data_IF_942932052319
#
_entry.id   IF_942932052319
#
_cell.length_a   1.000
_cell.length_b   1.000
_cell.length_c   1.000
_cell.angle_alpha   90.00
_cell.angle_beta   90.00
_cell.angle_gamma   90.00
#
_symmetry.space_group_name_H-M   'P 1'
#
loop_
_entity.id
_entity.type
_entity.pdbx_description
1 polymer ?
#
# COMPACT_ATOMS: atom_id res chain seq x y z
N UNK A 1 21.70 -13.92 -6.20
CA UNK A 1 21.14 -13.26 -6.33
C UNK A 1 21.07 -11.40 -6.42
N UNK A 2 21.79 -11.39 -6.82
CA UNK A 2 22.38 -9.87 -6.61
C UNK A 2 22.46 -9.33 -8.09
N UNK A 3 22.71 -9.84 -9.28
CA UNK A 3 23.33 -9.57 -10.25
C UNK A 3 22.03 -9.18 -11.50
N UNK A 4 21.14 -9.69 -11.38
CA UNK A 4 20.01 -9.42 -12.34
C UNK A 4 18.93 -8.67 -11.75
N UNK A 5 18.96 -8.18 -10.76
CA UNK A 5 18.50 -6.84 -10.61
C UNK A 5 18.89 -5.55 -10.22
N UNK A 6 20.26 -5.71 -10.72
CA UNK A 6 21.01 -4.42 -11.35
C UNK A 6 20.13 -3.92 -12.38
N UNK A 7 20.50 -4.86 -13.84
CA UNK A 7 20.10 -4.62 -15.23
C UNK A 7 18.81 -4.24 -15.30
N UNK A 8 17.89 -4.18 -14.82
CA UNK A 8 16.38 -3.46 -14.57
C UNK A 8 16.05 -2.22 -14.02
N UNK A 9 16.93 -1.88 -13.06
CA UNK A 9 16.92 -0.71 -12.32
C UNK A 9 17.15 -0.11 -13.17
N UNK A 10 18.59 -0.13 -13.85
CA UNK A 10 19.35 0.90 -14.69
C UNK A 10 18.76 1.38 -15.94
N UNK A 11 17.46 1.16 -16.29
CA UNK A 11 16.59 1.59 -17.42
C UNK A 11 15.75 2.84 -16.99
N UNK A 12 15.38 2.83 -15.81
CA UNK A 12 14.50 3.92 -14.85
C UNK A 12 15.10 4.88 -14.26
N UNK A 13 16.31 4.73 -13.19
CA UNK A 13 17.14 5.26 -12.35
C UNK A 13 18.31 5.79 -12.96
N UNK A 14 18.67 7.25 -12.98
CA UNK A 14 20.05 7.48 -13.70
C UNK A 14 20.94 7.25 -13.11
N UNK A 15 21.14 6.96 -11.71
CA UNK A 15 22.16 6.09 -10.51
C UNK A 15 21.46 5.44 -9.57
N UNK A 16 22.13 4.54 -9.03
CA UNK A 16 21.98 3.74 -7.73
C UNK A 16 22.41 4.54 -6.28
N UNK A 17 21.03 5.13 -5.65
CA UNK A 17 21.58 5.80 -4.65
C UNK A 17 22.00 5.48 -3.25
N UNK A 18 21.88 3.45 -3.42
CA UNK A 18 22.73 3.18 -2.10
C UNK A 18 23.78 2.25 -2.68
N UNK A 19 24.37 2.67 -4.04
CA UNK A 19 25.69 1.86 -3.65
C UNK A 19 26.92 2.51 -3.12
N UNK A 20 27.71 2.65 -2.51
CA UNK A 20 29.13 2.97 -1.79
C UNK A 20 29.54 3.85 -2.48
N UNK A 21 29.95 3.22 -4.02
CA UNK A 21 30.77 3.54 -4.78
C UNK A 21 30.59 4.80 -5.87
N UNK A 22 29.12 5.11 -5.49
CA UNK A 22 28.63 6.59 -6.39
C UNK A 22 28.34 7.26 -5.36
N UNK A 23 28.54 7.15 -3.87
CA UNK A 23 28.16 8.47 -3.28
C UNK A 23 29.21 9.22 -3.00
N UNK A 24 29.22 10.61 -3.13
CA UNK A 24 30.17 11.66 -3.12
C UNK A 24 29.64 12.78 -1.73
N UNK A 25 30.01 12.44 -0.74
CA UNK A 25 29.67 14.01 0.32
C UNK A 25 30.13 15.30 0.22
N UNK A 26 31.38 15.06 -1.07
CA UNK A 26 31.50 16.85 -1.72
C UNK A 26 30.33 16.70 -2.50
N UNK A 27 29.29 16.23 -2.95
CA UNK A 27 28.24 16.63 -3.95
C UNK A 27 26.41 16.35 -2.03
N UNK A 28 27.30 16.71 -1.25
CA UNK A 28 25.77 16.86 -0.05
C UNK A 28 24.94 18.39 -0.46
N UNK A 29 24.27 18.35 -0.32
CA UNK A 29 22.80 19.66 -0.44
C UNK A 29 23.21 20.47 -1.32
N UNK A 30 23.75 19.62 -2.85
CA UNK A 30 23.85 20.50 -3.97
C UNK A 30 22.18 20.92 -4.26
N UNK A 31 21.69 21.50 -4.60
CA UNK A 31 20.45 22.66 -4.61
C UNK A 31 20.15 21.86 -6.10
N UNK A 32 19.29 21.81 -6.57
CA UNK A 32 18.02 21.60 -8.13
C UNK A 32 19.20 22.01 -9.52
N UNK A 33 19.13 21.30 -10.22
CA UNK A 33 19.94 21.93 -11.14
C UNK A 33 19.58 23.55 -12.32
N UNK A 34 18.58 24.02 -11.73
CA UNK A 34 18.04 25.52 -11.95
C UNK A 34 17.87 26.59 -11.36
N UNK A 35 18.73 26.16 -10.07
CA UNK A 35 19.20 27.33 -9.25
C UNK A 35 20.82 27.49 -9.81
N UNK A 36 20.99 29.04 -9.04
CA UNK A 36 22.37 29.61 -9.18
C UNK A 36 23.59 28.23 -9.04
N UNK A 37 23.35 27.59 -7.79
CA UNK A 37 24.53 26.54 -7.59
C UNK A 37 24.29 25.21 -7.61
N UNK A 38 23.20 24.85 -8.97
CA UNK A 38 22.68 23.75 -9.05
C UNK A 38 23.70 23.32 -10.14
N UNK A 39 23.51 22.02 -9.99
CA UNK A 39 24.78 21.30 -10.91
C UNK A 39 23.96 20.15 -12.07
N UNK A 40 24.35 20.84 -12.98
CA UNK A 40 23.57 19.98 -14.41
C UNK A 40 23.31 18.29 -14.62
N UNK A 41 23.80 17.92 -13.52
CA UNK A 41 24.32 16.06 -12.66
C UNK A 41 23.13 15.62 -12.16
N UNK A 42 22.87 16.65 -11.47
CA UNK A 42 21.41 16.44 -10.39
C UNK A 42 20.30 17.10 -10.42
N UNK A 43 19.28 16.71 -11.39
CA UNK A 43 18.23 17.36 -11.87
C UNK A 43 17.23 17.93 -10.76
N UNK A 44 16.90 16.98 -9.44
CA UNK A 44 16.06 18.30 -8.44
C UNK A 44 17.25 17.86 -7.20
N UNK A 45 18.45 18.04 -7.21
CA UNK A 45 19.45 18.19 -6.39
C UNK A 45 19.75 16.60 -5.37
N UNK A 46 20.56 16.99 -4.51
CA UNK A 46 20.62 15.96 -3.51
C UNK A 46 20.37 16.30 -2.24
N UNK A 47 20.75 15.01 -1.62
CA UNK A 47 20.28 14.88 -0.24
C UNK A 47 21.80 15.00 0.74
N UNK A 48 21.70 15.24 2.29
CA UNK A 48 22.58 15.57 2.96
C UNK A 48 24.24 14.08 2.99
N UNK A 49 23.77 13.14 2.05
CA UNK A 49 24.94 11.75 1.84
C UNK A 49 25.03 12.30 0.47
N UNK A 50 24.43 13.23 -0.04
CA UNK A 50 25.47 13.52 -2.05
C UNK A 50 24.51 12.52 -2.65
N UNK A 51 23.26 11.77 -2.41
CA UNK A 51 22.51 10.77 -3.12
C UNK A 51 21.68 11.76 -4.28
N UNK A 52 21.59 11.05 -5.56
CA UNK A 52 20.34 11.90 -6.51
C UNK A 52 18.96 11.49 -6.13
N UNK A 53 18.44 12.63 -6.04
CA UNK A 53 16.70 13.13 -5.38
C UNK A 53 16.27 11.99 -6.42
N UNK A 54 16.36 12.76 -7.42
CA UNK A 54 15.59 12.12 -8.59
C UNK A 54 15.39 10.23 -8.43
N UNK A 55 16.74 9.72 -8.65
CA UNK A 55 16.50 8.38 -8.15
C UNK A 55 16.17 7.64 -7.17
N UNK A 56 16.46 8.59 -6.14
CA UNK A 56 16.40 8.53 -4.42
C UNK A 56 14.76 8.26 -4.76
N UNK A 57 14.12 9.16 -4.73
CA UNK A 57 12.44 9.21 -5.41
C UNK A 57 12.06 8.04 -5.25
N UNK A 58 12.58 7.87 -6.79
CA UNK A 58 12.38 6.53 -7.61
C UNK A 58 12.50 4.97 -7.08
N UNK A 59 13.32 5.08 -6.52
CA UNK A 59 13.36 3.53 -5.51
C UNK A 59 12.88 3.86 -4.45
N UNK A 60 12.25 4.99 -3.50
CA UNK A 60 11.58 4.59 -2.59
C UNK A 60 9.74 4.37 -2.72
N UNK A 61 9.53 4.82 -4.17
CA UNK A 61 8.32 4.43 -4.61
C UNK A 61 8.27 3.06 -5.26
N UNK A 62 9.12 2.82 -5.27
CA UNK A 62 8.98 1.48 -5.30
C UNK A 62 8.92 0.43 -4.07
N UNK A 63 9.47 1.15 -2.95
CA UNK A 63 8.93 0.49 -1.47
C UNK A 63 7.79 0.93 -1.13
N UNK A 64 7.32 1.77 -1.40
CA UNK A 64 5.63 2.45 -0.51
C UNK A 64 4.66 1.29 -1.90
N UNK A 65 5.40 1.42 -3.06
CA UNK A 65 4.75 0.06 -4.11
C UNK A 65 4.13 -1.02 -3.69
N UNK A 66 5.05 -1.94 -3.44
CA UNK A 66 5.38 -3.19 -2.48
C UNK A 66 4.18 -3.01 -1.59
N UNK A 67 4.72 -2.07 -0.58
CA UNK A 67 4.25 -2.53 1.28
C UNK A 67 2.90 -1.71 0.34
N UNK A 68 2.01 -1.12 -0.12
CA UNK A 68 0.68 -0.58 -0.67
C UNK A 68 -0.43 -2.30 -1.38
N UNK A 69 0.54 -2.58 -2.40
CA UNK A 69 0.19 -3.57 -3.07
C UNK A 69 0.16 -5.37 -1.98
N UNK A 70 1.19 -5.32 -1.57
CA UNK A 70 1.28 -6.36 -0.37
C UNK A 70 0.24 -6.48 0.82
N UNK A 71 -0.16 -5.01 1.08
CA UNK A 71 -1.34 -5.12 2.00
C UNK A 71 -2.57 -4.78 1.86
N UNK A 72 -2.92 -4.67 0.48
CA UNK A 72 -3.96 -4.42 0.14
C UNK A 72 -4.22 -5.88 -0.16
N UNK A 73 -3.63 -6.85 -0.92
CA UNK A 73 -3.92 -7.96 -1.53
C UNK A 73 -3.99 -8.72 -0.57
N UNK A 74 -3.17 -8.42 0.67
CA UNK A 74 -3.75 -9.24 2.34
C UNK A 74 -4.97 -8.93 2.60
N UNK A 75 -5.00 -8.18 2.35
CA UNK A 75 -6.48 -7.13 3.46
C UNK A 75 -7.88 -8.21 2.30
N UNK A 76 -7.42 -7.71 0.82
CA UNK A 76 -8.41 -8.87 0.03
C UNK A 76 -8.60 -9.93 0.43
N UNK A 77 -7.71 -10.63 0.35
CA UNK A 77 -7.68 -11.93 0.53
C UNK A 77 -8.71 -12.07 1.85
N UNK A 78 -7.93 -11.77 3.08
CA UNK A 78 -9.10 -12.09 4.29
C UNK A 78 -10.05 -11.28 4.68
N UNK A 79 -10.72 -10.20 4.21
CA UNK A 79 -11.78 -9.56 3.93
C UNK A 79 -12.69 -10.33 3.10
N UNK A 80 -11.97 -10.65 1.75
CA UNK A 80 -13.02 -11.23 1.00
C UNK A 80 -13.22 -12.79 1.34
N UNK A 81 -12.71 -13.13 1.97
CA UNK A 81 -12.78 -14.65 2.74
C UNK A 81 -13.93 -14.87 3.69
N UNK A 82 -13.91 -13.82 4.61
CA UNK A 82 -14.82 -13.67 5.87
C UNK A 82 -15.97 -13.29 5.53
N UNK A 83 -15.95 -12.00 4.32
CA UNK A 83 -17.32 -11.42 4.54
C UNK A 83 -17.77 -12.47 3.17
N UNK A 84 -17.66 -13.37 2.58
CA UNK A 84 -17.94 -14.30 1.48
C UNK A 84 -18.68 -14.93 2.70
N UNK A 85 -17.85 -15.83 3.74
CA UNK A 85 -18.59 -16.92 3.93
C UNK A 85 -19.40 -16.44 5.60
N UNK A 86 -19.25 -14.87 5.54
CA UNK A 86 -19.95 -14.35 7.05
C UNK A 86 -21.61 -14.48 6.11
N UNK A 87 -21.73 -14.00 4.35
CA UNK A 87 -22.51 -13.58 4.30
C UNK A 87 -23.58 -14.71 3.56
N UNK A 88 -22.35 -15.96 3.38
CA UNK A 88 -23.53 -17.05 2.85
C UNK A 88 -23.99 -18.08 4.19
N UNK A 89 -23.02 -18.52 5.04
CA UNK A 89 -23.38 -18.91 5.93
C UNK A 89 -24.34 -17.70 7.04
N UNK A 90 -24.09 -17.15 7.39
CA UNK A 90 -24.92 -15.97 8.41
C UNK A 90 -25.08 -16.53 9.93
N UNK A 91 -26.07 -16.05 10.46
CA UNK A 91 -25.76 -16.53 11.87
C UNK A 91 -24.92 -15.99 12.88
N UNK A 92 -24.89 -17.16 13.97
CA UNK A 92 -24.10 -16.45 14.70
C UNK A 92 -22.47 -16.20 14.29
N UNK A 93 -21.99 -17.13 13.03
CA UNK A 93 -21.07 -16.74 12.17
C UNK A 93 -20.50 -15.10 11.79
N UNK A 94 -21.48 -14.79 11.14
CA UNK A 94 -22.01 -13.96 10.38
C UNK A 94 -21.57 -12.55 11.77
N UNK A 95 -22.36 -12.43 12.45
CA UNK A 95 -22.53 -11.63 13.84
C UNK A 95 -20.90 -11.32 14.12
N UNK A 96 -20.58 -12.27 14.84
CA UNK A 96 -18.81 -12.45 15.22
C UNK A 96 -18.24 -11.87 14.23
N UNK A 97 -18.33 -12.18 12.66
CA UNK A 97 -17.16 -11.74 12.08
C UNK A 97 -17.59 -9.85 11.66
N UNK A 98 -18.84 -9.81 11.95
CA UNK A 98 -19.36 -8.16 11.81
C UNK A 98 -19.18 -7.52 13.01
N UNK A 99 -18.80 -7.92 14.07
CA UNK A 99 -18.91 -7.27 15.51
C UNK A 99 -17.30 -7.19 15.32
N UNK A 100 -16.16 -8.09 15.44
CA UNK A 100 -14.81 -7.94 15.27
C UNK A 100 -14.92 -7.17 13.83
N UNK A 101 -15.28 -6.81 13.03
CA UNK A 101 -15.02 -5.81 11.75
C UNK A 101 -15.55 -4.41 12.49
N UNK A 102 -16.64 -4.22 13.29
CA UNK A 102 -17.02 -3.09 13.60
C UNK A 102 -16.23 -2.37 14.61
N UNK A 103 -15.58 -3.09 15.93
CA UNK A 103 -14.41 -3.07 16.94
C UNK A 103 -13.19 -2.72 15.63
N UNK A 104 -12.79 -2.71 15.13
CA UNK A 104 -11.31 -2.84 14.04
C UNK A 104 -11.60 -1.14 13.56
N UNK A 105 -12.85 -1.13 13.16
CA UNK A 105 -13.32 -0.18 12.30
C UNK A 105 -13.47 1.20 13.50
N UNK A 106 -13.41 1.15 14.79
CA UNK A 106 -13.97 2.08 15.66
C UNK A 106 -12.69 3.19 15.83
N UNK A 107 -11.86 2.24 15.40
CA UNK A 107 -10.13 2.63 16.05
C UNK A 107 -9.60 3.32 14.25
N UNK A 108 -9.24 3.88 14.61
CA UNK A 108 -7.85 4.70 13.26
C UNK A 108 -7.28 3.96 12.58
N UNK A 109 -7.00 3.50 11.25
CA UNK A 109 -6.47 2.86 11.05
C UNK A 109 -4.55 2.84 10.88
N UNK A 110 -4.24 4.00 11.48
CA UNK A 110 -3.08 4.34 11.78
C UNK A 110 -2.80 4.16 12.90
N UNK A 111 -3.55 4.30 13.89
CA UNK A 111 -3.30 3.97 15.15
C UNK A 111 -3.14 2.40 15.40
N UNK A 112 -3.70 1.93 14.50
CA UNK A 112 -4.15 0.11 14.95
C UNK A 112 -2.98 -0.44 14.08
N UNK A 113 -2.41 0.13 13.31
CA UNK A 113 -0.83 0.10 12.52
C UNK A 113 0.50 0.17 14.05
N UNK A 114 0.29 1.62 14.63
CA UNK A 114 0.93 1.94 14.95
C UNK A 114 1.02 1.10 16.16
N UNK A 115 -0.11 0.08 17.19
CA UNK A 115 -0.23 -0.63 17.81
C UNK A 115 0.51 -1.81 17.37
N UNK A 116 0.35 -2.44 16.48
CA UNK A 116 0.68 -3.60 15.61
C UNK A 116 2.11 -3.66 15.69
N UNK A 117 2.92 -2.60 15.03
CA UNK A 117 4.07 -2.40 15.14
C UNK A 117 4.93 -2.16 16.11
N UNK A 118 4.09 -1.64 17.43
CA UNK A 118 4.55 -1.34 19.03
C UNK A 118 4.92 -2.90 19.36
N UNK A 119 3.54 -3.78 19.35
CA UNK A 119 3.80 -5.31 19.60
C UNK A 119 4.66 -5.55 19.13
N UNK A 120 5.27 -5.85 17.63
CA UNK A 120 5.93 -6.52 16.90
C UNK A 120 7.52 -5.83 17.29
N UNK A 121 7.91 -4.87 17.84
CA UNK A 121 9.04 -4.26 18.38
C UNK A 121 9.40 -5.00 19.85
N UNK A 122 8.31 -4.78 20.58
CA UNK A 122 8.41 -5.89 21.95
C UNK A 122 8.77 -7.18 22.22
N UNK A 123 8.13 -8.12 21.11
CA UNK A 123 8.58 -9.53 21.11
C UNK A 123 9.82 -9.99 19.90
N UNK A 124 10.35 -8.64 19.00
CA UNK A 124 11.56 -9.23 17.91
C UNK A 124 12.12 -8.24 18.19
N UNK A 125 13.88 -9.28 18.29
CA UNK A 125 15.24 -7.97 18.24
C UNK A 125 15.02 -6.86 17.29
N UNK A 126 15.60 -5.90 17.63
CA UNK A 126 15.91 -4.81 16.87
C UNK A 126 16.69 -4.88 15.79
N UNK A 127 17.22 -5.77 15.38
CA UNK A 127 18.09 -6.75 14.22
C UNK A 127 17.11 -7.21 13.77
N UNK A 128 16.28 -8.02 13.92
CA UNK A 128 15.38 -9.08 13.44
C UNK A 128 14.18 -7.87 12.99
N UNK A 129 13.46 -7.26 13.38
CA UNK A 129 12.53 -6.14 13.79
C UNK A 129 12.98 -5.50 12.08
N UNK A 130 14.15 -4.60 11.50
CA UNK A 130 14.44 -3.87 10.87
C UNK A 130 14.61 -4.30 9.48
N UNK A 131 15.22 -6.03 9.59
CA UNK A 131 15.22 -7.10 8.36
C UNK A 131 13.46 -7.19 8.28
N UNK A 132 12.88 -7.28 9.37
CA UNK A 132 11.19 -8.13 9.03
C UNK A 132 10.15 -6.56 9.14
N UNK A 133 10.80 -5.31 9.05
CA UNK A 133 9.88 -4.02 8.92
C UNK A 133 8.97 -4.09 7.62
N UNK A 134 9.25 -4.66 6.73
CA UNK A 134 8.66 -4.81 5.29
C UNK A 134 6.99 -5.48 5.71
N UNK A 135 7.46 -6.36 6.25
CA UNK A 135 6.93 -7.21 6.56
C UNK A 135 5.52 -7.24 7.61
N UNK A 136 6.21 -6.30 8.87
CA UNK A 136 5.42 -5.79 10.15
C UNK A 136 4.77 -4.89 9.08
N UNK A 137 4.85 -3.72 8.61
CA UNK A 137 3.92 -2.87 8.18
C UNK A 137 2.86 -3.81 7.18
N UNK A 138 3.36 -4.38 6.23
CA UNK A 138 2.38 -5.14 4.97
C UNK A 138 1.19 -5.70 6.16
N UNK A 139 1.29 -6.44 7.62
CA UNK A 139 0.22 -6.97 8.24
C UNK A 139 -0.55 -5.72 9.10
N UNK A 140 0.18 -4.82 9.36
CA UNK A 140 -0.32 -4.06 10.02
C UNK A 140 -1.37 -3.10 9.42
N UNK A 141 -1.25 -2.58 8.12
CA UNK A 141 -1.78 -1.94 7.30
C UNK A 141 -3.16 -2.96 6.98
N UNK A 142 -2.36 -4.33 6.62
CA UNK A 142 -3.63 -5.37 6.20
C UNK A 142 -4.38 -5.54 7.47
N UNK A 143 -3.98 -5.50 8.47
CA UNK A 143 -4.99 -6.35 9.42
C UNK A 143 -5.95 -4.72 9.67
N UNK A 144 -5.86 -4.05 9.34
CA UNK A 144 -6.51 -2.42 9.29
C UNK A 144 -7.41 -2.08 8.97
N UNK A 145 -7.42 -2.50 7.30
CA UNK A 145 -8.15 -2.13 6.29
C UNK A 145 -8.89 -3.69 6.17
N UNK A 146 -9.00 -4.37 6.63
CA UNK A 146 -9.39 -6.27 6.15
C UNK A 146 -11.22 -5.82 6.30
N UNK A 147 -11.44 -4.76 7.32
CA UNK A 147 -12.70 -4.58 7.44
C UNK A 147 -14.19 -4.15 7.12
N UNK A 148 -13.28 -3.14 5.90
CA UNK A 148 -13.83 -2.76 5.22
C UNK A 148 -14.59 -3.52 3.91
N UNK A 149 -13.54 -4.49 3.31
CA UNK A 149 -14.03 -5.41 2.01
C UNK A 149 -14.36 -6.44 2.72
N UNK A 150 -14.33 -6.74 4.09
CA UNK A 150 -15.44 -7.68 4.73
C UNK A 150 -16.69 -7.50 4.67
N UNK A 151 -17.16 -6.27 5.12
CA UNK A 151 -18.27 -5.60 4.86
C UNK A 151 -19.37 -5.15 3.38
N UNK A 152 -18.11 -4.80 2.86
CA UNK A 152 -18.73 -5.27 1.07
C UNK A 152 -18.81 -6.50 0.26
N UNK A 153 -17.94 -7.69 0.47
CA UNK A 153 -18.35 -8.54 0.19
C UNK A 153 -19.06 -9.50 0.81
N UNK A 154 -19.76 -9.16 2.18
CA UNK A 154 -20.77 -9.84 3.10
C UNK A 154 -21.97 -9.19 2.45
N UNK A 155 -22.11 -8.04 2.16
CA UNK A 155 -23.68 -7.11 1.53
C UNK A 155 -23.46 -7.76 -0.13
N UNK A 156 -22.66 -7.76 -0.60
CA UNK A 156 -22.72 -8.07 -2.21
C UNK A 156 -23.14 -9.90 -2.09
N UNK A 157 -22.54 -10.23 -1.20
CA UNK A 157 -22.67 -12.08 -1.14
C UNK A 157 -24.41 -12.12 -0.43
N UNK A 158 -24.97 -11.46 0.19
CA UNK A 158 -26.39 -11.46 0.62
C UNK A 158 -27.29 -11.30 -0.39
N UNK A 159 -26.78 -10.50 -1.56
CA UNK A 159 -27.46 -9.89 -2.96
C UNK A 159 -27.52 -11.30 -3.79
N UNK A 160 -26.04 -11.55 -4.03
CA UNK A 160 -26.06 -12.81 -4.52
C UNK A 160 -26.67 -14.04 -4.83
N UNK A 161 -26.63 -13.88 -3.43
CA UNK A 161 -27.22 -15.70 -2.36
C UNK A 161 -28.57 -15.81 -2.86
N UNK A 162 -29.23 -14.50 -3.28
CA UNK A 162 -30.48 -14.63 -3.52
C UNK A 162 -31.17 -14.69 -4.86
N UNK A 163 -30.36 -14.85 -5.64
CA UNK A 163 -30.80 -15.01 -7.06
C UNK A 163 -31.25 -16.72 -6.97
N UNK A 164 -32.13 -16.66 -8.51
CA UNK A 164 -32.60 -18.15 -8.59
C UNK A 164 -31.65 -19.16 -8.84
N UNK A 165 -30.61 -18.39 -9.64
CA UNK A 165 -29.44 -19.76 -10.65
C UNK A 165 -29.12 -20.47 -9.33
N UNK A 166 -28.64 -19.29 -8.06
CA UNK A 166 -27.98 -19.96 -6.78
C UNK A 166 -28.69 -21.06 -6.03
N UNK A 167 -30.38 -20.69 -6.00
CA UNK A 167 -31.24 -21.89 -5.44
C UNK A 167 -31.42 -23.07 -6.48
N UNK A 168 -31.51 -22.64 -7.59
CA UNK A 168 -31.48 -23.95 -8.46
C UNK A 168 -29.96 -24.75 -8.14
N UNK A 169 -28.93 -24.16 -8.08
CA UNK A 169 -27.69 -24.80 -7.69
C UNK A 169 -27.70 -25.60 -6.45
N UNK A 170 -28.42 -25.09 -5.51
CA UNK A 170 -28.55 -26.00 -3.99
C UNK A 170 -29.88 -27.01 -4.46
N UNK A 171 -30.57 -27.06 -5.27
CA UNK A 171 -31.78 -27.91 -5.19
C UNK A 171 -30.79 -28.90 -6.24
N UNK A 172 -30.30 -28.89 -6.94
CA UNK A 172 -29.60 -29.76 -7.84
C UNK A 172 -28.76 -30.27 -6.95
N UNK A 173 -28.12 -30.21 -5.79
CA UNK A 173 -27.00 -30.62 -4.49
C UNK A 173 -25.73 -30.31 -5.17
N UNK A 174 -25.62 -29.06 -5.69
CA UNK A 174 -24.03 -28.53 -5.47
C UNK A 174 -23.68 -28.13 -4.19
N UNK A 175 -22.26 -28.36 -4.13
CA UNK A 175 -21.60 -28.21 -2.47
C UNK A 175 -21.32 -26.66 -2.28
N UNK A 176 -21.44 -26.53 -1.20
CA UNK A 176 -21.56 -24.97 -0.82
C UNK A 176 -20.24 -24.47 -0.97
N UNK A 177 -19.08 -24.81 -1.48
CA UNK A 177 -17.60 -24.81 -1.39
C UNK A 177 -18.03 -24.13 -3.22
N UNK A 178 -18.19 -25.24 -3.93
CA UNK A 178 -18.72 -24.38 -5.18
C UNK A 178 -19.20 -23.33 -5.30
N UNK A 179 -20.28 -23.55 -5.03
CA UNK A 179 -21.58 -22.23 -4.57
C UNK A 179 -21.00 -21.23 -4.63
N UNK A 180 -20.40 -21.04 -3.35
CA UNK A 180 -19.41 -19.70 -2.60
C UNK A 180 -18.03 -19.70 -3.88
N UNK A 181 -17.37 -20.37 -4.40
CA UNK A 181 -16.14 -19.84 -5.14
C UNK A 181 -16.82 -19.87 -6.63
N UNK A 182 -17.33 -20.77 -7.09
CA UNK A 182 -17.62 -20.60 -8.99
C UNK A 182 -19.17 -20.15 -9.19
N UNK A 183 -19.99 -19.49 -7.92
CA UNK A 183 -20.91 -19.05 -8.61
C UNK A 183 -21.40 -17.87 -7.98
N UNK A 184 -20.78 -17.08 -6.49
CA UNK A 184 -20.55 -16.40 -5.67
C UNK A 184 -19.76 -15.07 -5.91
N UNK A 185 -18.49 -16.04 -5.60
CA UNK A 185 -17.31 -14.81 -5.48
C UNK A 185 -17.14 -14.17 -6.79
N UNK A 186 -17.10 -14.78 -7.95
CA UNK A 186 -16.62 -13.85 -9.22
C UNK A 186 -17.34 -13.13 -9.93
N UNK A 187 -18.83 -12.84 -8.89
CA UNK A 187 -19.89 -11.88 -9.16
C UNK A 187 -19.78 -10.84 -8.20
N UNK A 188 -19.13 -11.07 -7.13
CA UNK A 188 -18.91 -10.05 -5.76
C UNK A 188 -17.64 -9.18 -6.00
N UNK A 189 -16.54 -10.08 -6.89
CA UNK A 189 -15.85 -9.26 -7.24
C UNK A 189 -15.43 -8.23 -7.69
N UNK A 190 -16.39 -7.90 -8.54
CA UNK A 190 -16.32 -6.38 -9.13
C UNK A 190 -16.34 -5.34 -8.12
N UNK A 191 -17.32 -5.11 -7.39
CA UNK A 191 -17.65 -3.82 -6.53
C UNK A 191 -16.20 -4.07 -5.35
N UNK A 192 -15.55 -5.33 -5.34
CA UNK A 192 -14.65 -5.32 -4.05
C UNK A 192 -13.31 -4.92 -5.07
N UNK A 193 -12.94 -5.11 -6.08
CA UNK A 193 -11.80 -4.74 -6.79
C UNK A 193 -12.21 -2.85 -6.92
N UNK A 194 -12.79 -2.28 -7.07
CA UNK A 194 -13.32 -0.82 -7.04
C UNK A 194 -12.67 -0.54 -6.13
N UNK A 195 -13.54 -0.68 -4.70
CA UNK A 195 -12.85 -0.41 -3.40
C UNK A 195 -11.29 -0.98 -3.28
N UNK A 196 -10.84 -1.74 -3.94
CA UNK A 196 -9.71 -2.51 -3.31
C UNK A 196 -8.26 -1.16 -3.88
N UNK A 197 -8.65 -0.79 -5.36
CA UNK A 197 -8.04 0.37 -5.97
C UNK A 197 -7.98 1.87 -4.61
N UNK A 198 -9.38 2.25 -4.30
CA UNK A 198 -9.12 3.33 -3.73
C UNK A 198 -8.27 2.67 -2.29
N UNK A 199 -8.68 1.96 -2.07
CA UNK A 199 -8.13 1.23 -0.70
C UNK A 199 -6.26 1.59 -0.73
N UNK A 200 -5.80 0.78 -2.26
CA UNK A 200 -4.44 0.87 -2.58
C UNK A 200 -3.63 2.16 -2.32
N UNK A 201 -4.54 3.66 -2.56
CA UNK A 201 -4.09 4.73 -2.57
C UNK A 201 -4.20 5.15 -1.17
N UNK A 202 -5.19 4.80 -0.64
CA UNK A 202 -5.11 4.80 1.29
C UNK A 202 -3.75 4.02 1.68
N UNK A 203 -3.29 2.72 1.16
CA UNK A 203 -2.56 2.05 1.95
C UNK A 203 -0.76 2.74 1.95
N UNK A 204 -1.00 2.99 0.83
CA UNK A 204 0.14 3.52 0.31
C UNK A 204 0.49 5.28 1.02
N UNK A 205 -0.41 5.59 1.48
CA UNK A 205 -0.69 6.81 2.22
C UNK A 205 -0.17 6.63 3.13
N UNK A 206 -1.18 5.67 4.18
CA UNK A 206 -1.00 4.60 5.57
C UNK A 206 1.00 4.56 5.47
N UNK A 207 0.79 3.95 4.74
CA UNK A 207 2.73 3.61 4.61
C UNK A 207 3.66 4.34 4.79
N UNK A 208 2.95 5.64 4.10
CA UNK A 208 3.89 6.87 4.07
C UNK A 208 4.03 7.85 5.17
N UNK A 209 2.74 7.81 6.18
CA UNK A 209 2.75 8.40 7.03
C UNK A 209 3.36 7.45 8.08
N UNK A 210 3.12 6.28 8.29
CA UNK A 210 3.75 5.52 9.35
C UNK A 210 5.48 5.57 9.15
N UNK A 211 5.96 5.66 7.83
CA UNK A 211 7.43 5.95 7.56
C UNK A 211 8.14 7.01 7.79
N UNK A 212 7.10 8.22 7.78
CA UNK A 212 7.26 9.80 8.21
C UNK A 212 7.40 9.35 10.00
N UNK A 213 6.26 8.69 10.58
CA UNK A 213 6.78 9.16 11.85
C UNK A 213 7.49 7.85 12.33
N UNK A 214 8.27 7.40 12.04
CA UNK A 214 9.53 6.43 12.13
C UNK A 214 9.15 5.19 12.69
N UNK A 215 7.76 4.87 12.33
CA UNK A 215 7.21 3.37 12.47
C UNK A 215 7.39 2.14 11.37
N UNK A 216 7.92 3.13 10.17
CA UNK A 216 7.94 2.26 9.07
C UNK A 216 9.45 1.63 8.73
N UNK A 217 9.23 1.71 7.01
CA UNK A 217 10.80 0.99 7.05
C UNK A 217 11.70 1.80 7.06
N UNK A 218 12.48 1.14 7.52
CA UNK A 218 14.83 1.67 7.97
C UNK A 218 14.90 2.54 6.73
N UNK A 219 15.82 3.35 6.92
CA UNK A 219 16.46 4.27 6.49
C UNK A 219 17.18 3.96 5.01
N UNK A 220 17.91 2.58 5.62
CA UNK A 220 18.62 1.69 4.78
C UNK A 220 17.82 1.39 3.57
N UNK A 221 16.17 1.31 2.86
CA UNK A 221 15.50 0.95 2.41
C UNK A 221 14.48 2.06 2.04
N UNK A 222 14.80 3.35 2.44
CA UNK A 222 13.47 4.41 2.38
C UNK A 222 12.57 4.32 1.34
N UNK A 223 11.70 4.39 2.02
CA UNK A 223 10.15 4.69 1.31
C UNK A 223 10.08 6.30 0.49
N UNK A 224 8.95 6.71 0.54
CA UNK A 224 8.55 8.28 -0.10
C UNK A 224 8.76 8.47 1.05
N UNK A 225 7.68 8.37 2.24
CA UNK A 225 7.81 8.35 3.92
C UNK A 225 8.87 8.90 4.61
N UNK A 226 9.93 7.38 4.59
CA UNK A 226 10.93 7.64 4.91
C UNK A 226 11.57 9.40 4.13
N UNK A 227 11.86 9.61 2.95
CA UNK A 227 12.31 10.26 2.35
C UNK A 227 12.36 11.62 2.85
N UNK A 228 10.49 11.64 2.97
CA UNK A 228 9.97 13.05 3.42
C UNK A 228 10.62 13.44 5.14
N UNK A 229 10.50 12.15 5.86
CA UNK A 229 10.67 12.30 7.05
C UNK A 229 12.51 12.99 7.25
N UNK A 230 13.03 12.09 6.89
CA UNK A 230 14.40 13.04 6.43
C UNK A 230 14.65 14.30 5.84
N UNK A 231 13.74 14.55 4.94
CA UNK A 231 13.93 15.86 4.31
C UNK A 231 13.55 16.66 5.24
N UNK A 232 12.50 16.33 6.01
CA UNK A 232 11.83 17.60 7.17
C UNK A 232 12.74 18.14 8.32
N UNK A 233 13.60 17.58 8.44
CA UNK A 233 15.30 17.71 9.40
C UNK A 233 16.08 19.09 8.46
N UNK A 234 16.00 19.06 7.42
CA UNK A 234 16.54 20.17 6.63
C UNK A 234 15.37 21.41 6.25
N UNK A 235 14.62 21.14 6.35
CA UNK A 235 13.05 22.00 5.61
C UNK A 235 13.53 23.12 5.88
N UNK A 236 14.48 23.79 7.03
CA UNK A 236 14.04 25.09 7.64
C UNK A 236 15.83 25.65 7.55
N UNK A 237 16.32 24.80 6.97
CA UNK A 237 17.87 24.95 6.51
C UNK A 237 17.97 25.55 5.47
N UNK A 238 17.10 25.49 4.49
CA UNK A 238 16.96 25.98 3.30
C UNK A 238 17.29 25.23 2.30
N UNK A 239 17.14 23.92 2.57
CA UNK A 239 17.22 22.51 1.88
C UNK A 239 15.85 22.18 1.42
N UNK A 240 14.92 22.71 1.36
CA UNK A 240 13.91 22.51 0.97
C UNK A 240 13.16 21.46 -0.42
N UNK A 241 13.68 21.00 -1.02
CA UNK A 241 13.75 20.22 -2.06
C UNK A 241 13.83 18.67 -2.04
N UNK A 242 14.95 18.48 -0.55
CA UNK A 242 14.84 17.03 -0.05
C UNK A 242 13.91 16.59 0.71
N UNK A 243 12.67 17.71 0.79
CA UNK A 243 11.31 17.18 1.44
C UNK A 243 10.41 17.16 0.44
N UNK A 244 10.62 18.22 -0.29
CA UNK A 244 9.22 18.77 -1.40
C UNK A 244 9.00 17.79 -2.33
N UNK A 245 9.93 17.46 -3.59
CA UNK A 245 9.80 16.29 -4.26
C UNK A 245 9.40 15.53 -3.69
N UNK A 246 9.82 14.32 -3.14
CA UNK A 246 8.83 13.28 -2.35
C UNK A 246 7.67 13.01 -2.10
N UNK A 247 7.29 14.41 -1.71
CA UNK A 247 6.01 14.67 -0.56
C UNK A 247 4.94 14.76 -2.33
N UNK A 248 5.55 15.96 -3.50
CA UNK A 248 5.08 16.07 -4.66
C UNK A 248 4.64 14.47 -5.46
N UNK A 249 5.71 13.76 -5.23
CA UNK A 249 5.81 12.41 -5.86
C UNK A 249 4.95 11.79 -5.26
N UNK A 250 4.78 11.62 -4.24
CA UNK A 250 3.72 10.85 -3.67
C UNK A 250 2.14 11.07 -3.83
N UNK A 251 1.62 12.46 -3.99
CA UNK A 251 0.79 13.00 -4.28
C UNK A 251 0.04 12.50 -5.35
N UNK A 252 1.17 12.60 -6.42
CA UNK A 252 0.96 12.54 -7.56
C UNK A 252 0.70 10.88 -8.11
N UNK A 253 1.84 9.89 -7.20
CA UNK A 253 1.56 8.62 -7.09
C UNK A 253 0.18 8.43 -6.45
N UNK A 254 -0.71 8.80 -5.47
CA UNK A 254 -2.01 8.30 -4.88
C UNK A 254 -2.87 9.39 -5.65
N UNK A 255 -2.55 10.33 -6.10
CA UNK A 255 -3.73 10.70 -7.14
C UNK A 255 -4.13 9.72 -8.62
N UNK A 256 -2.40 9.04 -9.43
CA UNK A 256 -2.85 8.53 -10.31
C UNK A 256 -2.89 7.45 -10.04
N UNK A 257 -2.84 6.42 -8.99
CA UNK A 257 -3.47 5.23 -9.06
C UNK A 257 -5.37 5.53 -8.47
N UNK A 258 -5.38 6.52 -7.51
CA UNK A 258 -7.18 6.76 -7.53
C UNK A 258 -7.82 7.24 -8.96
N UNK A 259 -7.13 8.10 -10.18
CA UNK A 259 -7.82 7.73 -11.66
C UNK A 259 -7.31 6.56 -12.03
N UNK A 260 -6.66 5.80 -11.73
CA UNK A 260 -6.35 4.12 -12.81
C UNK A 260 -8.14 3.36 -12.11
N UNK A 261 -8.09 3.89 -10.68
CA UNK A 261 -8.80 3.21 -9.86
C UNK A 261 -10.68 3.51 -10.54
N UNK A 262 -10.59 4.84 -10.31
CA UNK A 262 -12.10 5.44 -11.25
C UNK A 262 -11.96 5.20 -12.39
N UNK A 263 -11.16 4.48 -13.47
CA UNK A 263 -11.15 3.96 -14.93
C UNK A 263 -11.54 3.05 -14.81
N UNK A 264 -11.38 1.92 -14.01
CA UNK A 264 -11.65 0.78 -14.00
C UNK A 264 -13.22 0.60 -13.43
N UNK A 265 -13.28 1.42 -12.33
CA UNK A 265 -14.89 0.89 -12.17
C UNK A 265 -15.50 1.56 -13.01
N UNK A 266 -15.22 2.38 -13.99
CA UNK A 266 -16.10 2.88 -15.30
C UNK A 266 -16.16 1.34 -16.28
N UNK A 267 -15.02 1.21 -16.55
CA UNK A 267 -14.73 0.13 -17.65
C UNK A 267 -15.84 -1.22 -16.77
N UNK A 268 -15.51 -1.52 -15.90
CA UNK A 268 -16.25 -2.36 -15.16
C UNK A 268 -17.93 -2.46 -15.06
N UNK A 269 -18.08 -1.35 -14.93
CA UNK A 269 -19.74 -1.49 -14.74
C UNK A 269 -20.41 -0.88 -15.96
N UNK A 270 -21.24 -2.40 -16.27
CA UNK A 270 -21.98 -2.54 -17.21
C UNK A 270 -23.09 -1.77 -18.08
N UNK A 271 -23.71 -1.02 -16.67
CA UNK A 271 -24.48 -0.17 -17.31
C UNK A 271 -24.23 1.42 -18.09
N UNK A 272 -22.59 1.63 -17.85
CA UNK A 272 -22.73 2.84 -18.91
C UNK A 272 -22.03 1.95 -20.17
N UNK A 273 -22.09 1.39 -20.54
CA UNK A 273 -21.98 0.83 -21.83
C UNK A 273 -23.06 0.45 -22.77
N UNK A 274 -24.46 1.27 -22.14
CA UNK A 274 -25.69 1.37 -22.58
C UNK A 274 -25.22 2.74 -24.21
#
# INVERSE_FOLDING_TARGET
MGSEMCIRDRLVTPYNPFDPSSLSLMDAFTPPSWTEDGLSKFILGTDGQGRDMLSTILYGSRISLIVGFSAIIFSLILGVGLGLTAGYFGGKYEMIVMRLSDVLLTVPSILMALLVDGIARGLISREMHDEMAIYVLIFAIGISEWPQFARVSRAATLVEKNKDYISASTIIGVSNLIIMFKHILPNILRPVLVIGTIGLALAIIAESTLSFLGVGVPPTTPSLGTLIRLGNDFLFSGEWWITFFPAIFLVILAFSINLLGDWMRDTLNPRLNK
#
